data_IF_344668276185
#
_entry.id   IF_344668276185
#
_cell.length_a   1.000
_cell.length_b   1.000
_cell.length_c   1.000
_cell.angle_alpha   90.00
_cell.angle_beta   90.00
_cell.angle_gamma   90.00
#
_symmetry.space_group_name_H-M   'P 1'
#
loop_
_entity.id
_entity.type
_entity.pdbx_description
1 polymer ?
#
# COMPACT_ATOMS: atom_id res chain seq x y z
N UNK A 1 -20.48 25.97 -68.76
CA UNK A 1 -20.59 24.75 -69.18
C UNK A 1 -19.38 23.77 -69.69
N UNK A 2 -18.61 23.13 -68.49
CA UNK A 2 -17.29 22.77 -69.25
C UNK A 2 -17.54 21.00 -69.84
N UNK A 3 -17.67 20.79 -71.07
CA UNK A 3 -17.52 19.43 -70.97
C UNK A 3 -16.43 18.52 -71.01
N UNK A 4 -16.22 16.93 -70.24
CA UNK A 4 -15.23 16.54 -69.87
C UNK A 4 -14.48 15.91 -71.58
N UNK A 5 -13.30 16.37 -71.83
CA UNK A 5 -12.33 15.50 -72.84
C UNK A 5 -12.06 14.09 -72.42
N UNK A 6 -12.41 13.24 -73.15
CA UNK A 6 -12.05 11.74 -73.39
C UNK A 6 -11.02 11.26 -74.02
N UNK A 7 -10.00 11.32 -73.25
CA UNK A 7 -8.62 10.64 -74.12
C UNK A 7 -8.48 8.98 -74.33
N UNK A 8 -9.13 8.75 -75.44
CA UNK A 8 -9.32 7.19 -75.75
C UNK A 8 -8.28 6.80 -76.39
N UNK A 9 -6.83 6.26 -75.22
CA UNK A 9 -5.73 6.30 -75.69
C UNK A 9 -5.65 4.98 -75.82
N UNK A 10 -5.11 4.10 -76.50
CA UNK A 10 -5.12 2.20 -76.83
C UNK A 10 -3.67 2.10 -76.41
N UNK A 11 -4.11 1.19 -75.29
CA UNK A 11 -3.13 0.45 -74.47
C UNK A 11 -2.03 -0.80 -75.87
N UNK A 12 -0.97 -0.35 -75.59
CA UNK A 12 0.16 -1.41 -75.96
C UNK A 12 -0.13 -2.54 -75.83
N UNK A 13 -0.53 -3.55 -76.64
CA UNK A 13 -0.68 -5.24 -76.73
C UNK A 13 0.66 -5.51 -76.31
N UNK A 14 1.69 -5.38 -75.57
CA UNK A 14 2.77 -6.34 -75.27
C UNK A 14 2.73 -7.03 -74.64
N UNK A 15 3.65 -8.71 -74.88
CA UNK A 15 3.82 -9.77 -73.71
C UNK A 15 4.59 -8.72 -72.54
N UNK A 16 5.69 -8.02 -73.23
CA UNK A 16 6.91 -7.88 -71.52
C UNK A 16 5.18 -6.55 -70.79
N UNK A 17 4.48 -5.92 -70.85
CA UNK A 17 3.39 -4.61 -70.08
C UNK A 17 2.88 -6.05 -69.38
N UNK A 18 2.00 -6.75 -70.18
CA UNK A 18 0.97 -7.90 -69.56
C UNK A 18 1.86 -8.91 -68.56
N UNK A 19 3.11 -9.25 -68.61
CA UNK A 19 3.51 -10.15 -67.17
C UNK A 19 4.18 -9.08 -66.58
N UNK A 20 4.54 -7.80 -66.59
CA UNK A 20 4.80 -6.82 -65.72
C UNK A 20 3.68 -6.43 -64.65
N UNK A 21 2.43 -6.48 -65.64
CA UNK A 21 1.40 -6.47 -64.84
C UNK A 21 0.72 -7.29 -63.90
N UNK A 22 0.88 -8.40 -64.40
CA UNK A 22 0.70 -9.39 -63.53
C UNK A 22 1.75 -9.88 -62.26
N UNK A 23 2.84 -9.62 -62.53
CA UNK A 23 4.01 -9.34 -61.41
C UNK A 23 3.69 -8.25 -60.39
N UNK A 24 3.25 -6.98 -60.73
CA UNK A 24 2.52 -6.03 -60.03
C UNK A 24 1.55 -6.52 -59.32
N UNK A 25 0.60 -7.07 -59.83
CA UNK A 25 -0.88 -7.21 -59.07
C UNK A 25 -0.80 -8.21 -58.35
N UNK A 26 0.23 -9.46 -58.13
CA UNK A 26 0.61 -10.56 -57.62
C UNK A 26 1.22 -10.35 -56.03
N UNK A 27 2.35 -9.23 -56.25
CA UNK A 27 3.12 -8.05 -55.30
C UNK A 27 1.89 -7.47 -54.86
N UNK A 28 1.58 -6.49 -54.92
CA UNK A 28 0.29 -5.96 -54.15
C UNK A 28 -0.87 -6.82 -53.34
N UNK A 29 -1.33 -7.81 -54.30
CA UNK A 29 -2.25 -9.04 -53.49
C UNK A 29 -1.11 -9.38 -52.53
N UNK A 30 -0.25 -9.73 -52.18
CA UNK A 30 0.58 -10.28 -51.18
C UNK A 30 0.63 -9.14 -49.95
N UNK A 31 1.17 -8.04 -50.51
CA UNK A 31 1.39 -7.22 -49.46
C UNK A 31 -0.25 -6.80 -48.55
N UNK A 32 -1.40 -6.97 -49.58
CA UNK A 32 -2.58 -6.53 -49.17
C UNK A 32 -3.11 -7.62 -48.32
N UNK A 33 -2.75 -8.86 -48.33
CA UNK A 33 -2.77 -10.19 -47.27
C UNK A 33 -2.08 -10.24 -46.21
N UNK A 34 -0.51 -9.59 -46.37
CA UNK A 34 0.18 -9.13 -45.33
C UNK A 34 -0.05 -7.97 -44.20
N UNK A 35 -0.63 -7.02 -44.62
CA UNK A 35 -0.89 -5.97 -44.26
C UNK A 35 -2.40 -6.50 -43.08
N UNK A 36 -3.50 -7.21 -43.97
CA UNK A 36 -4.92 -7.71 -43.31
C UNK A 36 -4.30 -8.49 -41.82
N UNK A 37 -3.63 -9.13 -42.57
CA UNK A 37 -2.68 -10.34 -41.16
C UNK A 37 -2.48 -9.87 -39.95
N UNK A 38 -1.71 -8.70 -40.34
CA UNK A 38 -0.89 -7.60 -39.42
C UNK A 38 -2.38 -6.98 -38.53
N UNK A 39 -3.29 -6.31 -39.31
CA UNK A 39 -4.17 -5.56 -38.67
C UNK A 39 -5.15 -6.73 -38.07
N UNK A 40 -5.49 -8.03 -37.91
CA UNK A 40 -5.76 -9.11 -37.31
C UNK A 40 -5.19 -9.14 -35.87
N UNK A 41 -3.56 -9.33 -36.40
CA UNK A 41 -3.18 -9.51 -34.87
C UNK A 41 -2.42 -8.30 -34.30
N UNK A 42 -3.14 -7.16 -34.75
CA UNK A 42 -2.77 -6.13 -33.48
C UNK A 42 -4.17 -5.88 -32.80
N UNK A 43 -4.96 -5.86 -33.72
CA UNK A 43 -6.25 -5.93 -32.80
C UNK A 43 -6.21 -7.08 -31.51
N UNK A 44 -6.00 -8.17 -31.94
CA UNK A 44 -5.58 -9.13 -31.28
C UNK A 44 -5.20 -8.87 -30.03
N UNK A 45 -3.84 -8.49 -30.50
CA UNK A 45 -2.55 -7.81 -29.11
C UNK A 45 -3.51 -6.86 -29.05
N UNK A 46 -4.12 -5.79 -28.92
CA UNK A 46 -4.66 -4.71 -28.63
C UNK A 46 -5.64 -5.31 -27.39
N UNK A 47 -6.46 -5.94 -27.92
CA UNK A 47 -7.40 -6.78 -26.66
C UNK A 47 -6.86 -7.26 -25.77
N UNK A 48 -5.88 -8.16 -26.08
CA UNK A 48 -4.91 -8.78 -24.35
C UNK A 48 -4.24 -7.74 -23.45
N UNK A 49 -3.35 -6.53 -24.52
CA UNK A 49 -3.16 -5.37 -23.56
C UNK A 49 -3.97 -4.91 -23.05
N UNK A 50 -5.47 -4.84 -23.41
CA UNK A 50 -6.18 -4.02 -22.62
C UNK A 50 -6.47 -4.60 -21.57
N UNK A 51 -6.83 -6.17 -21.40
CA UNK A 51 -7.01 -6.78 -20.11
C UNK A 51 -6.00 -6.94 -19.36
N UNK A 52 -5.06 -6.74 -19.71
CA UNK A 52 -3.79 -6.73 -19.31
C UNK A 52 -3.53 -5.33 -18.30
N UNK A 53 -3.56 -4.37 -18.89
CA UNK A 53 -3.76 -3.12 -18.56
C UNK A 53 -4.96 -2.56 -17.38
N UNK A 54 -6.35 -2.92 -18.07
CA UNK A 54 -7.21 -3.12 -16.99
C UNK A 54 -6.72 -3.79 -15.44
N UNK A 55 -6.64 -4.43 -15.93
CA UNK A 55 -6.14 -5.56 -14.17
C UNK A 55 -5.08 -4.95 -13.45
N UNK A 56 -3.75 -4.32 -14.19
CA UNK A 56 -2.46 -3.47 -13.27
C UNK A 56 -3.22 -2.29 -12.76
N UNK A 57 -4.23 -1.36 -14.09
CA UNK A 57 -4.66 -0.17 -13.36
C UNK A 57 -5.77 -0.22 -11.87
N UNK A 58 -6.36 -1.43 -12.01
CA UNK A 58 -7.43 -1.56 -10.73
C UNK A 58 -6.63 -1.89 -9.66
N UNK A 59 -5.01 -2.48 -9.67
CA UNK A 59 -4.39 -2.62 -8.47
C UNK A 59 -4.41 -1.77 -7.94
N UNK A 60 -3.78 -0.67 -8.55
CA UNK A 60 -3.16 0.76 -7.45
C UNK A 60 -3.51 1.12 -6.44
N UNK A 61 -5.03 1.15 -6.49
CA UNK A 61 -5.61 1.68 -5.22
C UNK A 61 -5.48 0.63 -4.15
N UNK A 62 -5.74 -0.58 -4.28
CA UNK A 62 -5.56 -1.85 -3.29
C UNK A 62 -4.49 -1.95 -3.34
N UNK A 63 -3.01 -1.59 -3.75
CA UNK A 63 -1.92 -1.44 -3.17
C UNK A 63 -1.82 -0.37 -2.47
N UNK A 64 -1.77 0.86 -2.42
CA UNK A 64 -2.14 1.83 -1.50
C UNK A 64 -2.76 1.20 0.01
N UNK A 65 -4.41 0.88 -0.14
CA UNK A 65 -4.82 0.64 0.72
C UNK A 65 -4.20 -0.70 1.61
N UNK A 66 -3.70 -1.91 0.94
CA UNK A 66 -2.42 -2.63 1.65
C UNK A 66 -1.53 -2.16 2.34
N UNK A 67 -0.91 -1.05 2.01
CA UNK A 67 0.42 -0.62 2.38
C UNK A 67 0.14 0.13 3.57
N UNK A 68 -0.95 0.63 3.72
CA UNK A 68 -1.50 1.53 5.24
C UNK A 68 -2.06 0.87 5.80
N UNK A 69 -2.87 -0.45 5.53
CA UNK A 69 -3.29 -1.18 6.64
C UNK A 69 -1.91 -2.56 7.14
N UNK A 70 -0.92 -2.71 6.30
CA UNK A 70 0.45 -3.46 6.51
C UNK A 70 1.05 -2.55 7.84
N UNK A 71 1.10 -1.08 7.29
CA UNK A 71 1.62 -0.19 8.59
C UNK A 71 0.98 0.06 10.11
N UNK A 72 -0.13 -0.18 9.86
CA UNK A 72 -0.89 -0.27 11.06
C UNK A 72 -1.08 -1.16 11.69
N UNK A 73 -1.16 -2.37 11.10
CA UNK A 73 -0.74 -3.94 11.80
C UNK A 73 0.63 -3.50 12.01
N UNK A 74 1.69 -3.36 11.53
CA UNK A 74 3.14 -3.33 12.25
C UNK A 74 3.51 -2.25 13.84
N UNK A 75 2.25 -1.19 13.46
CA UNK A 75 2.36 -0.25 14.62
C UNK A 75 1.72 -0.90 15.87
N UNK A 76 0.16 -1.68 15.55
CA UNK A 76 -0.31 -1.95 16.78
C UNK A 76 0.55 -3.75 17.07
N UNK A 77 1.17 -4.52 16.50
CA UNK A 77 2.25 -5.32 16.52
C UNK A 77 3.44 -4.97 17.65
N UNK A 78 4.07 -4.03 17.26
CA UNK A 78 5.12 -3.23 18.05
C UNK A 78 4.56 -2.75 19.56
N UNK A 79 3.63 -2.39 19.41
CA UNK A 79 2.47 -1.98 20.41
C UNK A 79 2.32 -2.90 21.78
N UNK A 80 1.95 -4.49 20.96
CA UNK A 80 1.37 -5.34 22.09
C UNK A 80 2.70 -5.94 22.10
N UNK A 81 3.73 -5.63 21.31
CA UNK A 81 5.11 -6.87 21.92
C UNK A 81 5.66 -5.62 23.06
N UNK A 82 5.69 -4.60 23.04
CA UNK A 82 5.80 -3.91 23.87
C UNK A 82 5.10 -4.04 25.49
N UNK A 83 3.85 -3.84 25.28
CA UNK A 83 3.11 -4.49 26.42
C UNK A 83 3.52 -5.87 27.16
N UNK A 84 3.50 -6.40 25.97
CA UNK A 84 3.55 -8.05 26.66
C UNK A 84 5.31 -7.95 27.31
N UNK A 85 5.90 -7.64 26.98
CA UNK A 85 7.51 -7.37 27.60
C UNK A 85 6.70 -6.69 29.20
N UNK A 86 6.54 -5.71 28.66
CA UNK A 86 6.36 -4.58 30.39
C UNK A 86 5.05 -5.29 31.40
N UNK A 87 4.42 -6.31 30.65
CA UNK A 87 3.34 -7.65 31.59
C UNK A 87 4.45 -8.39 32.23
N UNK A 88 4.93 -9.07 31.24
CA UNK A 88 5.72 -10.08 31.38
C UNK A 88 6.99 -9.69 33.08
N UNK A 89 7.61 -8.24 32.72
CA UNK A 89 8.62 -7.63 33.79
C UNK A 89 7.73 -7.60 35.10
N UNK A 90 6.40 -7.38 34.84
CA UNK A 90 5.44 -6.61 36.00
C UNK A 90 4.92 -8.64 36.54
N UNK A 91 5.16 -8.96 36.35
CA UNK A 91 4.39 -10.35 36.44
C UNK A 91 6.04 -10.69 37.30
N UNK A 92 7.22 -10.91 36.61
CA UNK A 92 8.04 -11.26 37.43
C UNK A 92 8.50 -10.72 38.48
N UNK A 93 8.34 -9.67 38.61
CA UNK A 93 8.16 -8.03 40.00
C UNK A 93 7.33 -9.14 40.65
N UNK A 94 6.24 -9.39 40.35
CA UNK A 94 5.15 -9.33 41.68
C UNK A 94 5.49 -11.52 41.66
N UNK A 95 6.29 -12.32 41.19
CA UNK A 95 6.38 -13.44 41.54
C UNK A 95 7.90 -13.16 42.81
N UNK A 96 8.14 -12.33 42.63
CA UNK A 96 9.55 -11.91 43.66
C UNK A 96 8.85 -11.52 45.16
N UNK A 97 9.15 -12.87 45.82
CA UNK A 97 9.18 -12.37 47.26
C UNK A 97 9.28 -11.12 48.08
N UNK A 98 10.42 -10.52 47.57
CA UNK A 98 10.86 -9.57 48.58
C UNK A 98 10.22 -8.03 48.13
N UNK A 99 9.72 -8.18 46.30
CA UNK A 99 8.31 -7.34 46.02
C UNK A 99 6.84 -7.15 47.03
N UNK A 100 6.67 -8.68 47.10
CA UNK A 100 5.39 -8.79 47.28
C UNK A 100 5.69 -8.48 49.02
N UNK A 101 6.71 -8.46 49.45
CA UNK A 101 6.69 -8.04 50.93
C UNK A 101 7.15 -6.42 50.93
N UNK A 102 7.87 -5.62 50.46
CA UNK A 102 7.75 -4.43 49.74
C UNK A 102 6.16 -3.43 49.91
N UNK A 103 5.42 -3.93 48.66
CA UNK A 103 4.04 -4.53 48.70
C UNK A 103 2.87 -4.10 50.13
N UNK A 104 3.83 -5.59 50.50
CA UNK A 104 2.17 -5.80 51.83
C UNK A 104 2.98 -4.58 52.50
N UNK A 105 4.33 -4.16 52.83
CA UNK A 105 4.56 -2.70 53.63
C UNK A 105 3.71 -1.71 53.29
N UNK A 106 4.05 -1.29 52.02
CA UNK A 106 3.75 0.34 51.29
C UNK A 106 2.48 0.71 51.58
N UNK A 107 1.72 -0.70 51.56
CA UNK A 107 0.16 -1.06 50.98
C UNK A 107 -0.88 -1.37 52.31
N UNK A 108 -0.19 -2.44 53.03
CA UNK A 108 -0.92 -2.96 54.16
C UNK A 108 -0.40 -2.88 54.85
N UNK A 109 0.13 -2.11 55.52
CA UNK A 109 1.40 -1.88 56.91
C UNK A 109 1.60 -3.24 57.48
N UNK A 110 2.61 -4.18 56.17
CA UNK A 110 2.84 -5.53 57.14
C UNK A 110 3.89 -5.31 57.49
N UNK A 111 4.39 -5.92 58.76
CA UNK A 111 5.75 -6.26 59.34
C UNK A 111 6.19 -7.03 59.88
N UNK A 112 7.30 -7.36 59.84
CA UNK A 112 7.65 -8.96 60.25
C UNK A 112 8.32 -8.93 61.74
N UNK A 113 8.35 -9.84 62.47
CA UNK A 113 8.62 -10.23 63.94
C UNK A 113 9.34 -9.38 63.95
N UNK A 114 9.47 -8.15 64.85
CA UNK A 114 10.44 -7.49 65.66
C UNK A 114 10.23 -6.08 64.97
N UNK A 115 9.87 -5.94 63.59
CA UNK A 115 9.57 -4.45 62.68
C UNK A 115 8.55 -3.74 63.74
N UNK A 116 9.13 -2.24 63.83
CA UNK A 116 7.78 -1.14 64.28
C UNK A 116 7.42 -0.13 63.34
N UNK A 117 5.83 -0.37 63.34
CA UNK A 117 5.77 0.42 62.17
C UNK A 117 5.36 1.96 62.74
N UNK A 118 5.90 3.07 61.67
CA UNK A 118 5.79 4.23 62.10
C UNK A 118 4.56 4.88 61.00
N UNK A 119 3.00 5.05 61.42
CA UNK A 119 2.19 5.15 60.65
C UNK A 119 2.38 6.92 60.67
N UNK A 120 3.59 8.11 59.73
CA UNK A 120 3.19 9.41 59.74
C UNK A 120 1.93 9.92 59.35
N UNK A 121 1.48 10.74 59.81
CA UNK A 121 -0.20 10.90 59.83
C UNK A 121 0.28 12.16 58.35
N UNK A 122 -0.12 11.97 57.30
CA UNK A 122 -0.42 13.05 56.21
C UNK A 122 -0.65 13.86 57.02
N UNK A 123 0.43 15.10 56.69
CA UNK A 123 0.51 16.73 57.07
C UNK A 123 -0.22 17.45 56.40
N UNK A 124 -1.65 17.17 56.39
CA UNK A 124 -2.34 18.48 56.10
C UNK A 124 -1.65 19.70 56.40
N UNK A 125 -1.14 19.97 55.24
CA UNK A 125 -0.23 21.72 55.50
C UNK A 125 -1.44 22.45 55.80
N UNK A 126 -0.77 23.51 57.30
CA UNK A 126 -2.55 24.64 57.31
C UNK A 126 -1.43 25.71 56.44
N UNK A 127 -3.13 26.12 56.23
CA UNK A 127 -2.88 27.39 55.25
C UNK A 127 -2.06 28.17 55.93
N UNK A 128 -0.91 28.61 54.97
CA UNK A 128 -0.15 29.75 55.78
C UNK A 128 -0.53 30.97 55.47
N UNK A 129 -1.41 31.20 56.93
CA UNK A 129 -2.16 32.88 57.44
C UNK A 129 -0.73 33.96 57.62
N UNK A 130 -0.68 34.43 56.19
CA UNK A 130 0.82 35.43 55.99
C UNK A 130 0.34 37.15 55.80
N UNK A 131 -0.85 37.15 56.97
CA UNK A 131 -1.53 38.47 57.15
C UNK A 131 -1.50 38.84 58.67
N UNK A 132 -0.93 38.76 59.55
CA UNK A 132 -1.28 39.06 60.97
C UNK A 132 0.21 39.90 61.93
N UNK A 133 1.03 39.99 61.30
CA UNK A 133 1.85 40.46 61.96
C UNK A 133 2.71 42.15 61.21
N UNK A 134 1.63 43.18 61.28
CA UNK A 134 2.36 44.80 60.82
C UNK A 134 1.57 46.01 61.03
N UNK A 135 1.28 46.51 62.61
CA UNK A 135 1.08 47.39 62.54
C UNK A 135 2.48 48.60 62.75
#
# INVERSE_FOLDING_TARGET
MNVPHRTNVTKLQSSYISAQEEKRTKASRRRRVAIVRFAFFSVLLAALSSIFFYTLHSQSKEIEAKLADKKRIEQQLDKLEKQQKQLEEEIKKLHDDEYIAELARKKYYLSKEGEIIFVVPEKKSPPYDADKFGH
#
